data_IF_488747403064
#
_entry.id   IF_488747403064
#
_cell.length_a   1.000
_cell.length_b   1.000
_cell.length_c   1.000
_cell.angle_alpha   90.00
_cell.angle_beta   90.00
_cell.angle_gamma   90.00
#
_symmetry.space_group_name_H-M   'P 1'
#
loop_
_entity.id
_entity.type
_entity.pdbx_description
1 polymer ?
#
# COMPACT_ATOMS: atom_id res chain seq x y z
N UNK A 1 -5.90 32.17 -55.51
CA UNK A 1 -5.90 31.66 -54.29
C UNK A 1 -4.86 30.58 -54.25
N UNK A 2 -3.52 31.40 -53.48
CA UNK A 2 -2.24 31.20 -53.61
C UNK A 2 -2.57 29.67 -52.26
N UNK A 3 -1.77 28.47 -52.36
CA UNK A 3 -1.78 27.65 -51.44
C UNK A 3 -1.13 27.95 -50.30
N UNK A 4 -1.16 29.21 -49.99
CA UNK A 4 -0.30 30.43 -48.65
C UNK A 4 -1.34 30.44 -47.72
N UNK A 5 -2.52 30.21 -47.39
CA UNK A 5 -3.56 30.50 -46.34
C UNK A 5 -4.23 29.42 -45.54
N UNK A 6 -3.70 28.25 -46.15
CA UNK A 6 -3.87 26.73 -45.35
C UNK A 6 -3.42 26.27 -44.15
N UNK A 7 -1.79 27.57 -43.98
CA UNK A 7 -1.29 27.39 -42.77
C UNK A 7 -1.75 28.44 -41.81
N UNK A 8 -2.48 29.44 -42.12
CA UNK A 8 -2.71 30.28 -40.66
C UNK A 8 -4.17 29.75 -40.06
N UNK A 9 -3.81 29.06 -39.22
CA UNK A 9 -5.04 28.72 -38.30
C UNK A 9 -4.74 27.80 -36.92
N UNK A 10 -3.32 27.24 -36.62
CA UNK A 10 -3.49 26.66 -35.66
C UNK A 10 -2.79 27.67 -34.48
N UNK A 11 -3.26 27.98 -33.75
CA UNK A 11 -3.00 28.58 -32.18
C UNK A 11 -1.70 27.56 -31.67
N UNK A 12 -0.73 27.60 -32.08
CA UNK A 12 0.04 26.45 -31.49
C UNK A 12 0.52 26.59 -29.95
N UNK A 13 -0.29 27.30 -29.07
CA UNK A 13 -0.44 27.76 -27.88
C UNK A 13 -1.04 27.20 -27.15
N UNK A 14 -2.22 26.96 -27.50
CA UNK A 14 -3.53 26.29 -27.01
C UNK A 14 -3.45 24.48 -27.85
N UNK A 15 -2.62 24.43 -28.48
CA UNK A 15 -2.41 23.03 -29.11
C UNK A 15 -1.30 22.64 -28.41
N UNK A 16 -0.22 23.01 -27.92
CA UNK A 16 0.72 22.62 -26.75
C UNK A 16 0.26 22.81 -25.24
N UNK A 17 -0.48 23.65 -25.18
CA UNK A 17 -1.18 22.98 -23.58
C UNK A 17 -2.32 22.26 -23.84
N UNK A 18 -3.04 21.86 -24.51
CA UNK A 18 -4.03 20.36 -25.14
C UNK A 18 -3.42 19.65 -24.62
N UNK A 19 -1.95 19.60 -25.45
CA UNK A 19 -1.25 18.14 -25.63
C UNK A 19 -0.65 17.87 -24.19
N UNK A 20 -0.21 18.89 -23.31
CA UNK A 20 0.42 19.21 -22.43
C UNK A 20 -0.69 18.26 -21.13
N UNK A 21 -1.96 19.21 -20.86
CA UNK A 21 -2.86 17.81 -20.29
C UNK A 21 -2.90 16.65 -20.92
N UNK A 22 -3.04 16.30 -21.74
CA UNK A 22 -3.49 14.58 -22.27
C UNK A 22 -2.33 14.24 -21.45
N UNK A 23 -0.97 14.95 -21.79
CA UNK A 23 0.79 13.82 -21.52
C UNK A 23 0.64 13.90 -19.89
N UNK A 24 -0.03 15.20 -19.37
CA UNK A 24 -0.21 15.42 -17.55
C UNK A 24 -1.20 13.79 -17.53
N UNK A 25 -2.27 13.61 -18.22
CA UNK A 25 -3.54 12.64 -17.74
C UNK A 25 -2.72 11.48 -17.99
N UNK A 26 -1.78 11.10 -18.57
CA UNK A 26 -1.73 9.62 -19.03
C UNK A 26 -0.53 9.73 -18.16
N UNK A 27 0.46 10.56 -17.80
CA UNK A 27 1.46 9.91 -17.10
C UNK A 27 0.63 9.87 -15.33
N UNK A 28 0.18 10.63 -15.21
CA UNK A 28 -0.81 10.42 -13.65
C UNK A 28 -1.66 9.58 -13.48
N UNK A 29 -2.64 8.62 -14.57
CA UNK A 29 -2.37 7.63 -14.93
C UNK A 29 -1.75 6.30 -14.74
N UNK A 30 -0.13 6.08 -15.55
CA UNK A 30 0.97 5.01 -15.54
C UNK A 30 1.44 5.36 -14.37
N UNK A 31 1.53 6.53 -13.45
CA UNK A 31 2.03 6.63 -12.00
C UNK A 31 0.96 6.14 -10.94
N UNK A 32 -0.19 6.01 -11.30
CA UNK A 32 -1.11 5.80 -10.44
C UNK A 32 -1.56 4.22 -10.90
N UNK A 33 -0.94 3.58 -12.11
CA UNK A 33 -0.93 2.20 -11.63
C UNK A 33 0.42 1.49 -11.46
N UNK A 34 1.49 1.79 -11.53
CA UNK A 34 2.66 1.15 -10.76
C UNK A 34 2.58 1.97 -9.13
N UNK A 35 2.10 2.78 -8.66
CA UNK A 35 1.61 3.01 -7.14
C UNK A 35 0.63 1.83 -6.64
N UNK A 36 -0.24 1.74 -7.85
CA UNK A 36 -1.40 0.35 -7.56
C UNK A 36 -0.62 -1.09 -7.58
N UNK A 37 0.21 -1.24 -8.18
CA UNK A 37 1.11 -2.66 -8.15
C UNK A 37 2.35 -2.76 -6.61
N UNK A 38 2.62 -1.43 -6.75
CA UNK A 38 3.85 -1.49 -5.47
C UNK A 38 3.18 -2.02 -4.23
N UNK A 39 1.63 -1.10 -4.24
CA UNK A 39 1.00 -1.35 -2.59
C UNK A 39 -0.11 -2.64 -3.01
N UNK A 40 -0.42 -3.05 -3.41
CA UNK A 40 -0.66 -4.16 -3.45
C UNK A 40 0.07 -5.26 -3.49
N UNK A 41 1.92 -5.37 -3.82
CA UNK A 41 2.58 -6.06 -3.10
C UNK A 41 3.05 -5.77 -1.83
N UNK A 42 3.25 -4.75 -1.56
CA UNK A 42 3.60 -4.50 -0.27
C UNK A 42 2.59 -4.88 0.76
N UNK A 43 1.32 -4.91 0.59
CA UNK A 43 0.04 -5.84 1.30
C UNK A 43 -0.45 -6.71 0.86
N UNK A 44 0.10 -7.43 0.11
CA UNK A 44 -0.33 -8.98 -0.31
C UNK A 44 0.78 -9.87 0.75
N UNK A 45 0.49 -11.06 1.41
CA UNK A 45 1.18 -11.74 1.87
C UNK A 45 0.41 -12.58 2.87
N UNK A 46 1.35 -13.21 3.96
CA UNK A 46 1.06 -13.77 5.29
C UNK A 46 1.14 -12.88 6.36
N UNK A 47 -0.17 -13.33 7.17
CA UNK A 47 0.22 -12.65 8.34
C UNK A 47 0.12 -12.95 9.41
N UNK A 48 0.64 -12.56 10.52
CA UNK A 48 0.14 -13.13 11.84
C UNK A 48 -0.23 -11.95 12.83
N UNK A 49 -0.99 -12.31 13.66
CA UNK A 49 -1.58 -11.51 14.80
C UNK A 49 -0.78 -11.72 15.86
N UNK A 50 -0.02 -10.60 16.38
CA UNK A 50 1.22 -10.37 17.39
C UNK A 50 -0.41 -10.31 18.69
N UNK A 51 -0.28 -11.49 19.29
CA UNK A 51 -0.86 -11.48 20.75
C UNK A 51 -0.19 -11.19 21.91
N UNK A 52 -0.83 -10.08 22.08
CA UNK A 52 -0.17 -9.33 23.89
C UNK A 52 -0.14 -10.50 25.19
N UNK A 53 1.09 -10.49 25.81
CA UNK A 53 0.85 -11.03 26.92
C UNK A 53 -0.47 -10.28 28.08
N UNK A 54 -0.81 -11.35 28.91
CA UNK A 54 -0.79 -10.89 30.04
C UNK A 54 -0.27 -9.48 31.17
N UNK A 55 -0.75 -8.65 31.92
CA UNK A 55 0.05 -7.78 32.65
C UNK A 55 0.92 -8.15 33.45
N UNK A 56 -0.07 -9.77 34.22
CA UNK A 56 1.14 -10.25 34.95
C UNK A 56 2.04 -11.21 34.57
N UNK A 57 1.92 -11.42 33.08
CA UNK A 57 3.00 -12.70 32.68
C UNK A 57 4.24 -12.31 32.55
N UNK A 58 5.32 -12.73 33.13
CA UNK A 58 6.74 -11.99 32.09
C UNK A 58 6.81 -12.56 30.94
N UNK A 59 7.90 -11.46 30.34
CA UNK A 59 8.03 -11.88 29.05
C UNK A 59 8.58 -13.37 28.40
N UNK A 60 9.47 -13.77 29.21
CA UNK A 60 10.32 -15.03 29.33
C UNK A 60 9.00 -16.21 29.39
N UNK A 61 7.88 -16.06 29.77
CA UNK A 61 7.49 -17.02 30.08
C UNK A 61 6.37 -17.46 28.89
N UNK A 62 6.21 -16.53 27.58
CA UNK A 62 6.44 -16.97 26.01
C UNK A 62 6.46 -18.04 25.80
N UNK A 63 7.71 -18.43 26.59
CA UNK A 63 8.44 -19.44 25.83
C UNK A 63 8.24 -21.08 26.73
N UNK A 64 7.50 -20.82 27.60
CA UNK A 64 6.87 -21.72 28.47
C UNK A 64 6.06 -22.50 27.38
N UNK A 65 6.17 -23.73 27.11
CA UNK A 65 4.87 -24.50 26.25
C UNK A 65 4.67 -25.30 26.75
N UNK A 66 5.02 -24.69 28.48
CA UNK A 66 3.86 -26.03 29.34
C UNK A 66 2.79 -25.48 29.77
N UNK A 67 2.41 -23.92 29.75
CA UNK A 67 1.69 -23.00 29.91
C UNK A 67 0.06 -22.76 28.82
N UNK A 68 -1.07 -23.12 28.92
CA UNK A 68 -1.71 -22.83 27.73
C UNK A 68 -1.79 -21.55 27.30
N UNK A 69 -1.95 -21.08 25.67
CA UNK A 69 -2.17 -19.75 25.50
C UNK A 69 -3.24 -18.63 26.11
N UNK A 70 -4.18 -19.44 26.32
CA UNK A 70 -5.33 -18.85 27.47
C UNK A 70 -4.99 -17.92 28.50
N UNK A 71 -3.64 -18.67 29.06
CA UNK A 71 -2.85 -18.17 30.51
C UNK A 71 -2.13 -16.89 30.27
N UNK A 72 -1.19 -16.92 29.21
CA UNK A 72 -0.17 -16.54 28.66
C UNK A 72 -0.66 -15.26 27.87
N UNK A 73 -1.92 -15.17 27.14
CA UNK A 73 -2.13 -13.82 26.30
C UNK A 73 -3.73 -13.69 26.71
N UNK A 74 -3.58 -12.18 26.88
CA UNK A 74 -5.12 -11.54 26.79
C UNK A 74 -5.78 -12.27 25.68
N UNK A 75 -7.05 -12.40 25.94
CA UNK A 75 -8.16 -12.44 25.14
C UNK A 75 -8.53 -11.80 23.90
N UNK A 76 -8.67 -11.50 22.13
CA UNK A 76 -9.25 -10.71 21.95
C UNK A 76 -10.36 -9.92 22.00
N UNK A 77 -11.41 -10.83 22.45
CA UNK A 77 -12.48 -10.07 23.12
C UNK A 77 -12.51 -9.56 23.81
N UNK A 78 -12.27 -9.93 25.09
CA UNK A 78 -12.05 -8.86 25.97
C UNK A 78 -11.28 -7.31 26.10
N UNK A 79 -10.29 -7.34 24.80
CA UNK A 79 -9.40 -6.43 24.60
C UNK A 79 -10.36 -5.24 24.08
N UNK A 80 -9.58 -4.18 24.40
CA UNK A 80 -9.89 -2.30 24.09
C UNK A 80 -8.43 -2.27 23.07
N UNK A 81 -7.30 -2.63 23.08
CA UNK A 81 -5.94 -2.20 22.77
C UNK A 81 -6.35 -2.67 20.94
N UNK A 82 -4.85 -1.90 20.27
CA UNK A 82 -4.98 -1.99 18.67
C UNK A 82 -4.54 -3.40 18.08
N UNK A 83 -5.35 -3.79 17.81
CA UNK A 83 -4.89 -5.21 17.05
C UNK A 83 -3.24 -5.17 16.32
N UNK A 84 -2.47 -5.65 16.75
CA UNK A 84 -1.32 -5.75 16.05
C UNK A 84 -1.05 -7.06 15.29
N UNK A 85 -0.73 -6.60 13.82
CA UNK A 85 -1.04 -7.49 12.66
C UNK A 85 0.84 -7.55 12.00
N UNK A 86 1.51 -8.39 11.69
CA UNK A 86 2.65 -8.61 11.30
C UNK A 86 2.84 -9.37 10.49
N UNK A 87 3.31 -8.80 9.26
CA UNK A 87 3.47 -9.38 7.76
C UNK A 87 4.55 -10.78 8.29
N UNK A 88 4.50 -11.81 7.17
CA UNK A 88 5.43 -12.78 8.21
C UNK A 88 6.69 -12.99 6.80
N UNK A 89 7.97 -12.53 6.81
CA UNK A 89 8.94 -12.36 5.58
C UNK A 89 8.99 -13.81 5.52
N UNK A 90 9.23 -14.51 4.03
CA UNK A 90 9.70 -15.32 3.31
C UNK A 90 9.92 -16.52 4.14
N UNK A 91 11.35 -16.13 4.92
CA UNK A 91 12.10 -17.05 5.31
C UNK A 91 11.71 -17.90 6.98
N UNK A 92 10.54 -17.43 7.22
CA UNK A 92 9.65 -17.91 8.60
C UNK A 92 8.35 -18.40 8.12
N UNK A 93 7.59 -18.29 6.55
CA UNK A 93 6.33 -18.96 6.11
C UNK A 93 6.72 -20.28 6.41
N UNK A 94 7.59 -21.54 5.82
CA UNK A 94 7.92 -22.73 6.19
C UNK A 94 7.36 -22.81 7.70
N UNK A 95 7.65 -22.61 8.45
CA UNK A 95 7.16 -22.97 10.00
C UNK A 95 6.13 -22.62 10.54
N UNK A 96 5.63 -21.32 9.77
CA UNK A 96 3.88 -21.43 9.81
C UNK A 96 3.19 -22.33 9.34
N UNK A 97 3.64 -22.84 7.95
CA UNK A 97 3.10 -23.57 7.34
C UNK A 97 3.26 -25.34 8.01
N UNK A 98 4.24 -25.38 8.59
CA UNK A 98 4.00 -26.26 9.31
C UNK A 98 3.22 -26.68 11.07
N UNK A 99 3.30 -25.37 11.41
CA UNK A 99 2.20 -25.25 12.59
C UNK A 99 0.71 -25.44 12.18
N UNK A 100 0.32 -25.17 11.06
CA UNK A 100 -1.03 -24.82 10.47
C UNK A 100 -0.88 -26.97 10.25
N UNK A 101 -0.11 -27.71 9.65
CA UNK A 101 -0.10 -28.78 9.45
C UNK A 101 -0.06 -29.79 10.51
N UNK A 102 0.41 -29.01 11.75
CA UNK A 102 0.60 -29.59 13.10
C UNK A 102 -0.94 -29.72 13.75
N UNK A 103 -1.71 -28.39 13.30
CA UNK A 103 -2.80 -28.16 14.12
C UNK A 103 -2.87 -27.09 15.32
N UNK A 104 -1.62 -26.71 15.11
CA UNK A 104 -0.93 -25.45 16.44
C UNK A 104 -1.63 -24.10 15.89
N UNK A 105 -1.77 -23.97 14.48
CA UNK A 105 -2.57 -22.82 14.22
C UNK A 105 -3.66 -23.00 12.80
N UNK A 106 -4.36 -22.38 12.46
CA UNK A 106 -5.07 -22.35 11.36
C UNK A 106 -4.66 -21.10 10.45
N UNK A 107 -5.27 -21.22 9.42
CA UNK A 107 -5.32 -19.94 8.17
C UNK A 107 -6.70 -19.44 7.79
N UNK A 108 -6.40 -17.96 7.81
CA UNK A 108 -8.11 -17.52 7.35
C UNK A 108 -7.59 -16.76 5.37
N UNK A 109 -7.84 -17.20 4.76
CA UNK A 109 -7.86 -16.17 3.58
C UNK A 109 -8.69 -15.24 2.96
N UNK A 110 -8.17 -14.23 2.88
CA UNK A 110 -9.02 -12.82 2.26
C UNK A 110 -9.09 -12.95 0.80
N UNK A 111 -10.12 -12.23 0.78
CA UNK A 111 -10.38 -11.90 -0.82
C UNK A 111 -9.59 -11.03 -1.62
N UNK A 112 -8.42 -10.23 -0.83
CA UNK A 112 -7.54 -9.60 -1.48
C UNK A 112 -5.93 -10.82 -1.85
N UNK A 113 -5.91 -11.64 -1.54
CA UNK A 113 -4.93 -12.76 -1.61
C UNK A 113 -3.79 -12.39 -0.39
N UNK A 114 -4.24 -12.17 0.80
CA UNK A 114 -3.84 -12.39 1.96
C UNK A 114 -4.11 -13.26 2.97
N UNK A 115 -3.85 -14.02 3.69
CA UNK A 115 -3.69 -15.06 4.45
C UNK A 115 -3.34 -14.42 5.98
N UNK A 116 -4.49 -14.90 7.00
CA UNK A 116 -4.01 -14.06 8.25
C UNK A 116 -3.84 -15.98 8.89
N UNK A 117 -2.56 -16.34 9.90
CA UNK A 117 -2.16 -16.88 10.50
C UNK A 117 -2.90 -17.05 12.18
N UNK A 118 -3.42 -18.30 12.11
CA UNK A 118 -4.09 -18.10 13.88
C UNK A 118 -3.90 -18.93 14.54
N UNK A 119 -3.59 -19.19 16.20
CA UNK A 119 -3.52 -19.82 16.88
C UNK A 119 -4.65 -20.75 16.94
N UNK A 120 -5.07 -21.87 16.92
CA UNK A 120 -5.86 -22.54 17.30
C UNK A 120 -6.88 -22.87 18.52
N UNK A 121 -5.63 -22.96 19.56
CA UNK A 121 -5.56 -22.13 21.04
C UNK A 121 -7.16 -20.92 21.45
N UNK A 122 -6.95 -19.99 20.43
CA UNK A 122 -7.67 -19.00 20.25
C UNK A 122 -9.29 -20.23 19.87
N UNK A 123 -10.35 -20.15 21.00
CA UNK A 123 -11.43 -20.50 20.01
C UNK A 123 -11.96 -19.74 19.26
N UNK A 124 -12.58 -20.32 18.32
CA UNK A 124 -13.39 -20.02 16.82
C UNK A 124 -14.09 -19.07 16.82
N UNK A 125 -14.45 -18.05 18.17
CA UNK A 125 -15.14 -16.78 18.17
C UNK A 125 -14.24 -15.97 18.61
N UNK A 126 -12.83 -16.23 19.13
CA UNK A 126 -11.82 -14.99 18.97
C UNK A 126 -10.98 -14.69 17.63
N UNK A 127 -11.42 -15.93 16.84
CA UNK A 127 -10.55 -16.10 15.59
C UNK A 127 -11.48 -15.46 14.74
N UNK A 128 -12.57 -15.38 14.84
CA UNK A 128 -13.53 -14.57 14.33
C UNK A 128 -13.76 -13.22 14.08
N UNK A 129 -13.10 -12.24 15.37
CA UNK A 129 -12.87 -11.38 15.84
C UNK A 129 -11.54 -10.62 15.42
N UNK A 130 -10.73 -11.51 15.19
CA UNK A 130 -9.31 -11.32 15.28
C UNK A 130 -9.24 -11.17 13.53
N UNK A 131 -9.96 -12.19 12.57
CA UNK A 131 -9.93 -11.75 11.48
C UNK A 131 -10.53 -10.66 10.71
N UNK A 132 -11.61 -10.58 11.45
CA UNK A 132 -12.56 -9.47 11.21
C UNK A 132 -11.31 -7.98 11.25
N UNK A 133 -11.00 -7.65 12.46
CA UNK A 133 -10.26 -6.70 13.10
C UNK A 133 -8.82 -6.82 11.72
N UNK A 134 -8.53 -7.88 11.30
CA UNK A 134 -7.18 -7.98 10.31
C UNK A 134 -7.78 -7.12 8.93
N UNK A 135 -9.45 -7.63 8.36
CA UNK A 135 -10.05 -7.04 7.32
C UNK A 135 -10.54 -5.80 7.38
N UNK A 136 -10.75 -5.11 8.69
CA UNK A 136 -10.82 -4.01 8.78
C UNK A 136 -10.10 -2.69 8.56
N UNK A 137 -8.86 -3.39 9.17
CA UNK A 137 -7.71 -2.50 9.01
C UNK A 137 -7.12 -2.79 7.34
N UNK A 138 -7.58 -3.21 6.39
CA UNK A 138 -6.86 -3.48 5.37
C UNK A 138 -6.77 -1.78 4.13
N UNK A 139 -7.36 -0.77 4.86
CA UNK A 139 -7.24 0.69 3.93
C UNK A 139 -6.66 0.82 4.83
N UNK A 140 -6.48 0.72 6.10
CA UNK A 140 -4.83 1.11 6.79
C UNK A 140 -3.39 0.93 6.48
N UNK A 141 -3.51 -0.38 6.18
CA UNK A 141 -2.40 -1.10 5.83
C UNK A 141 -1.84 -0.56 4.14
N UNK A 142 -3.03 -0.36 3.37
CA UNK A 142 -3.09 0.28 2.05
C UNK A 142 -2.18 1.51 2.21
N UNK A 143 -2.74 2.04 3.20
CA UNK A 143 -2.71 4.04 2.87
C UNK A 143 -1.24 3.95 3.60
N UNK A 144 -0.60 3.07 4.78
CA UNK A 144 0.40 3.04 5.61
C UNK A 144 1.73 2.51 4.48
N UNK A 145 1.20 1.50 3.34
CA UNK A 145 2.02 0.86 2.29
C UNK A 145 1.99 2.19 0.96
N UNK A 146 1.26 2.93 0.97
CA UNK A 146 1.46 4.44 -0.08
C UNK A 146 2.24 5.69 1.17
N UNK A 147 2.52 5.55 2.19
CA UNK A 147 3.02 6.44 2.70
C UNK A 147 4.73 6.46 2.42
N UNK A 148 4.59 4.91 2.28
CA UNK A 148 5.97 4.26 2.26
C UNK A 148 6.56 4.54 1.13
N UNK A 149 5.86 5.06 0.23
CA UNK A 149 6.05 5.29 -1.61
C UNK A 149 6.27 6.82 -1.72
N UNK A 150 6.67 7.53 -0.92
CA UNK A 150 6.92 8.76 -1.00
C UNK A 150 7.82 9.49 -2.33
N UNK A 151 8.95 8.73 -2.56
CA UNK A 151 9.74 8.83 -3.99
C UNK A 151 8.53 8.94 -4.95
N UNK A 152 7.70 7.86 -4.84
CA UNK A 152 6.96 7.70 -6.38
C UNK A 152 5.75 8.89 -6.40
N UNK A 153 5.47 9.77 -5.32
CA UNK A 153 4.50 10.79 -5.19
C UNK A 153 5.09 12.12 -6.07
N UNK A 154 6.68 12.20 -5.23
CA UNK A 154 7.32 12.89 -5.93
C UNK A 154 7.61 12.62 -7.63
N UNK A 155 7.59 11.68 -8.50
CA UNK A 155 7.69 11.10 -9.15
C UNK A 155 6.39 11.37 -10.09
N UNK A 156 5.68 11.63 -9.44
CA UNK A 156 4.31 12.15 -10.07
C UNK A 156 4.12 13.45 -10.38
N UNK A 157 4.42 13.91 -9.92
CA UNK A 157 4.53 15.85 -9.61
C UNK A 157 5.33 16.46 -10.35
N UNK A 158 6.73 15.91 -10.18
CA UNK A 158 7.99 16.75 -10.83
C UNK A 158 7.58 17.13 -11.95
N UNK A 159 7.64 15.67 -13.17
CA UNK A 159 8.07 15.65 -14.16
C UNK A 159 6.74 16.45 -15.22
N UNK A 160 5.40 16.59 -14.82
CA UNK A 160 4.68 17.72 -15.28
C UNK A 160 4.47 19.23 -15.29
N UNK A 161 5.62 19.43 -13.84
CA UNK A 161 5.50 20.39 -13.53
C UNK A 161 6.50 21.19 -14.33
N UNK A 162 8.01 20.48 -14.31
CA UNK A 162 9.25 20.81 -15.50
C UNK A 162 8.48 20.66 -16.58
N UNK A 163 7.95 20.03 -17.33
CA UNK A 163 7.50 20.30 -18.86
C UNK A 163 6.95 22.03 -18.77
N UNK A 164 5.99 21.97 -17.82
CA UNK A 164 5.41 22.86 -17.58
C UNK A 164 6.56 24.36 -17.20
N UNK A 165 7.02 24.64 -16.85
CA UNK A 165 7.75 25.63 -16.05
C UNK A 165 8.68 25.51 -17.79
N UNK A 166 9.81 24.32 -18.23
CA UNK A 166 10.03 24.37 -19.72
C UNK A 166 9.36 25.10 -20.48
N UNK A 167 7.88 24.35 -20.76
CA UNK A 167 7.10 26.02 -21.95
C UNK A 167 7.00 26.78 -21.33
N UNK A 168 7.33 28.12 -20.31
CA UNK A 168 7.47 28.94 -19.92
C UNK A 168 8.49 29.26 -20.23
N UNK A 169 9.53 28.99 -19.98
CA UNK A 169 10.82 29.51 -20.22
C UNK A 169 11.21 29.49 -21.71
N UNK A 170 10.89 28.65 -22.81
CA UNK A 170 10.68 28.44 -23.93
C UNK A 170 9.94 29.35 -24.77
N UNK A 171 8.78 29.82 -23.64
CA UNK A 171 8.07 30.85 -24.71
C UNK A 171 8.35 32.13 -24.55
N UNK A 172 9.25 32.59 -23.21
CA UNK A 172 10.00 33.84 -22.96
C UNK A 172 10.99 33.93 -23.85
N UNK A 173 12.30 33.11 -23.96
CA UNK A 173 13.37 33.10 -24.87
C UNK A 173 12.86 33.19 -26.27
N UNK A 174 11.36 32.87 -26.66
CA UNK A 174 11.21 33.18 -28.06
C UNK A 174 10.75 34.10 -28.15
N UNK A 175 9.99 34.87 -27.13
CA UNK A 175 8.95 36.07 -27.51
C UNK A 175 10.02 37.64 -27.22
N UNK A 176 11.67 37.19 -26.30
CA UNK A 176 12.58 37.94 -26.70
C UNK A 176 13.46 38.38 -27.72
N UNK A 177 13.30 36.96 -28.77
CA UNK A 177 14.09 37.36 -30.02
C UNK A 177 12.82 37.88 -30.70
N UNK A 178 11.72 38.12 -31.07
CA UNK A 178 10.58 38.60 -31.96
C UNK A 178 10.72 39.41 -31.46
N UNK A 179 11.27 40.72 -30.75
CA UNK A 179 11.63 42.36 -30.29
C UNK A 179 12.58 42.98 -31.64
N UNK A 180 13.04 42.27 -31.57
CA UNK A 180 13.87 43.10 -32.99
C UNK A 180 13.51 43.20 -34.08
#
# INVERSE_FOLDING_TARGET
MTGADVLQGVNVSRGAFRVWVVLTALWLALVGFLAWEGVSDATRGRYQYAAELKEDVKPWEEYDTKKPISELFKKPSEAKWPASFSKIEYQYQANFDASVKDGSQTVVDFPNGTSLYLYTAFGKPEQEVVSRWFWEKRWQRRLDAMGGQGPLLAFAIVPPLLLLVLWFVCRWVIAGFRRV
#
